data_IF_437211367357
#
_entry.id   IF_437211367357
#
_cell.length_a   1.000
_cell.length_b   1.000
_cell.length_c   1.000
_cell.angle_alpha   90.00
_cell.angle_beta   90.00
_cell.angle_gamma   90.00
#
_symmetry.space_group_name_H-M   'P 1'
#
loop_
_entity.id
_entity.type
_entity.pdbx_description
1 polymer ?
#
# COMPACT_ATOMS: atom_id res chain seq x y z
N UNK A 1 6.57 -41.32 16.95
CA UNK A 1 6.89 -40.46 15.75
C UNK A 1 5.88 -39.98 14.78
N UNK A 2 4.56 -40.26 14.71
CA UNK A 2 3.62 -39.36 14.35
C UNK A 2 3.10 -38.00 14.86
N UNK A 3 3.81 -37.32 16.15
CA UNK A 3 3.64 -36.50 16.89
C UNK A 3 4.36 -35.16 16.39
N UNK A 4 5.73 -35.19 15.82
CA UNK A 4 6.78 -34.60 15.51
C UNK A 4 6.20 -33.78 14.64
N UNK A 5 5.59 -34.76 13.32
CA UNK A 5 5.24 -33.91 11.84
C UNK A 5 3.82 -33.31 12.14
N UNK A 6 3.19 -32.95 13.20
CA UNK A 6 1.81 -32.28 13.37
C UNK A 6 2.59 -30.98 13.66
N UNK A 7 3.84 -30.86 14.59
CA UNK A 7 4.32 -29.52 15.22
C UNK A 7 4.95 -28.50 14.38
N UNK A 8 5.08 -29.01 13.25
CA UNK A 8 5.79 -27.91 12.06
C UNK A 8 4.54 -27.37 11.28
N UNK A 9 3.17 -28.03 11.71
CA UNK A 9 2.27 -27.25 10.81
C UNK A 9 1.49 -26.10 11.90
N UNK A 10 2.17 -26.07 12.92
CA UNK A 10 1.14 -24.93 14.05
C UNK A 10 1.56 -23.92 14.55
N UNK A 11 2.77 -23.51 13.88
CA UNK A 11 3.92 -22.81 13.83
C UNK A 11 4.85 -21.75 13.28
N UNK A 12 4.65 -20.96 12.60
CA UNK A 12 5.07 -20.10 11.68
C UNK A 12 4.58 -19.34 10.91
N UNK A 13 3.07 -18.77 10.78
CA UNK A 13 2.94 -17.67 9.65
C UNK A 13 1.95 -17.43 10.23
N UNK A 14 1.34 -15.96 10.29
CA UNK A 14 0.37 -14.81 11.06
C UNK A 14 0.06 -13.85 11.58
N UNK A 15 1.33 -13.36 12.19
CA UNK A 15 1.00 -11.91 12.56
C UNK A 15 0.60 -11.24 11.83
N UNK A 16 -0.77 -11.29 11.39
CA UNK A 16 -1.35 -10.43 10.73
C UNK A 16 -1.29 -8.70 10.60
N UNK A 17 -0.48 -8.13 9.85
CA UNK A 17 -0.56 -6.65 10.25
C UNK A 17 -2.15 -6.14 9.83
N UNK A 18 -2.85 -6.15 10.84
CA UNK A 18 -3.98 -5.57 10.94
C UNK A 18 -4.03 -4.16 10.65
N UNK A 19 -5.10 -3.67 9.77
CA UNK A 19 -5.10 -2.61 9.35
C UNK A 19 -6.02 -1.75 10.59
N UNK A 20 -5.45 -0.39 10.66
CA UNK A 20 -5.54 0.44 11.84
C UNK A 20 -6.31 1.77 10.97
N UNK A 21 -5.85 1.76 9.98
CA UNK A 21 -7.23 2.74 8.93
C UNK A 21 -7.52 1.76 7.71
N UNK A 22 -9.10 3.12 7.52
CA UNK A 22 -9.80 2.45 6.37
C UNK A 22 -9.61 4.27 5.58
N UNK A 23 -9.00 3.74 4.21
CA UNK A 23 -8.46 4.94 3.63
C UNK A 23 -9.06 4.93 1.97
N UNK A 24 -10.48 5.55 1.90
CA UNK A 24 -10.59 5.64 0.96
C UNK A 24 -10.05 6.68 -0.54
N UNK A 25 -10.28 5.59 -1.72
CA UNK A 25 -9.58 6.13 -2.52
C UNK A 25 -10.08 7.17 -3.80
N UNK A 26 -9.46 8.40 -3.59
CA UNK A 26 -9.97 9.33 -4.85
C UNK A 26 -9.77 9.42 -6.01
N UNK A 27 -10.58 9.51 -7.03
CA UNK A 27 -10.34 10.26 -8.14
C UNK A 27 -9.83 11.18 -8.63
N UNK A 28 -8.87 11.84 -9.39
CA UNK A 28 -8.67 13.04 -9.80
C UNK A 28 -8.59 12.98 -10.91
N UNK A 29 -8.99 14.65 -11.71
CA UNK A 29 -9.11 14.87 -13.25
C UNK A 29 -7.58 14.77 -13.57
N UNK A 30 -6.69 15.53 -13.18
CA UNK A 30 -5.58 15.53 -13.44
C UNK A 30 -3.94 14.45 -12.82
N UNK A 31 -3.31 13.66 -13.84
CA UNK A 31 -1.66 12.99 -13.22
C UNK A 31 -1.48 13.27 -12.08
N UNK A 32 -1.07 13.10 -11.63
CA UNK A 32 0.30 13.18 -10.21
C UNK A 32 1.39 13.20 -11.17
N UNK A 33 2.53 14.02 -10.82
CA UNK A 33 3.20 13.72 -11.29
C UNK A 33 4.25 12.42 -9.96
N UNK A 34 4.49 11.29 -10.48
CA UNK A 34 5.22 10.16 -9.20
C UNK A 34 6.31 10.08 -9.84
N UNK A 35 7.77 9.88 -9.47
CA UNK A 35 9.03 9.68 -9.86
C UNK A 35 9.02 8.67 -9.77
N UNK A 36 10.03 8.70 -10.94
CA UNK A 36 10.31 7.51 -11.52
C UNK A 36 10.92 6.15 -10.32
N UNK A 37 11.73 6.34 -9.56
CA UNK A 37 11.51 5.53 -8.59
C UNK A 37 10.82 4.50 -7.93
N UNK A 38 9.86 5.33 -7.77
CA UNK A 38 8.48 4.99 -7.37
C UNK A 38 7.09 4.38 -8.85
N UNK A 39 7.67 4.54 -9.78
CA UNK A 39 6.92 4.05 -10.75
C UNK A 39 7.44 2.70 -11.36
N UNK A 40 9.19 2.90 -11.40
CA UNK A 40 9.95 1.57 -11.25
C UNK A 40 10.22 0.72 -10.72
N UNK A 41 9.72 0.57 -9.16
CA UNK A 41 9.77 -0.36 -8.08
C UNK A 41 8.33 -0.79 -8.36
N UNK A 42 7.10 -0.69 -9.12
CA UNK A 42 6.01 -1.30 -9.18
C UNK A 42 5.72 -1.82 -10.82
N UNK A 43 6.98 -1.99 -11.59
CA UNK A 43 6.94 -2.22 -12.81
C UNK A 43 6.88 -4.09 -12.27
N UNK A 44 6.08 -4.82 -12.88
CA UNK A 44 6.07 -6.22 -13.47
C UNK A 44 5.51 -6.49 -12.02
N UNK A 45 4.82 -6.01 -10.70
CA UNK A 45 3.73 -5.88 -10.06
C UNK A 45 2.18 -5.24 -10.74
N UNK A 46 2.44 -4.54 -11.49
CA UNK A 46 1.22 -3.51 -11.96
C UNK A 46 1.51 -3.50 -13.52
N UNK A 47 0.60 -3.83 -14.39
CA UNK A 47 0.52 -3.74 -15.26
C UNK A 47 0.33 -1.91 -16.09
N UNK A 48 1.22 -1.57 -17.03
CA UNK A 48 1.24 0.09 -17.31
C UNK A 48 -0.06 0.49 -17.81
N UNK A 49 -0.75 0.32 -17.95
CA UNK A 49 -2.53 0.25 -18.23
C UNK A 49 -2.99 0.65 -16.82
N UNK A 50 -2.74 -0.16 -16.06
CA UNK A 50 -3.37 0.16 -14.63
C UNK A 50 -2.65 0.84 -13.91
N UNK A 51 -1.10 1.69 -13.85
CA UNK A 51 -0.75 2.61 -13.42
C UNK A 51 -0.41 3.45 -13.73
N UNK A 52 -1.44 3.80 -14.90
CA UNK A 52 -1.57 4.97 -15.60
C UNK A 52 -2.93 5.47 -15.22
N UNK A 53 -3.68 4.76 -14.77
CA UNK A 53 -4.89 5.03 -14.28
C UNK A 53 -4.86 5.19 -12.55
N UNK A 54 -4.21 4.55 -11.58
CA UNK A 54 -3.89 5.23 -10.80
C UNK A 54 -2.88 6.52 -10.44
N UNK A 55 -2.20 6.82 -11.50
CA UNK A 55 -2.04 8.03 -11.27
C UNK A 55 -2.65 9.09 -11.26
N UNK A 56 -3.64 8.77 -11.45
CA UNK A 56 -5.35 9.93 -10.94
C UNK A 56 -5.89 9.53 -9.84
N UNK A 57 -4.93 9.15 -9.07
CA UNK A 57 -5.86 8.13 -8.08
C UNK A 57 -5.10 8.85 -6.51
N UNK A 58 -5.68 8.69 -5.71
CA UNK A 58 -4.72 9.54 -4.48
C UNK A 58 -5.24 9.86 -3.04
N UNK A 59 -4.91 9.38 -2.19
CA UNK A 59 -5.55 8.99 -0.89
C UNK A 59 -5.28 10.09 0.44
N UNK A 60 -5.95 10.69 1.69
CA UNK A 60 -5.84 11.30 2.39
C UNK A 60 -5.03 10.23 3.39
N UNK A 61 -3.81 10.23 3.37
CA UNK A 61 -2.84 9.73 4.26
C UNK A 61 -3.08 9.70 5.61
N UNK A 62 -3.36 9.16 6.53
CA UNK A 62 -3.53 9.34 7.88
C UNK A 62 -2.27 9.43 8.90
N UNK A 63 -0.95 8.98 8.47
CA UNK A 63 0.03 9.20 8.39
C UNK A 63 0.82 10.25 8.68
N UNK A 64 0.55 10.97 7.32
CA UNK A 64 1.42 12.34 7.01
C UNK A 64 0.33 13.41 7.39
N UNK A 65 -1.08 13.35 7.07
CA UNK A 65 -1.79 13.91 7.16
C UNK A 65 -1.68 15.09 6.05
N UNK A 66 -1.66 14.25 4.90
CA UNK A 66 -1.67 15.11 3.70
C UNK A 66 -2.22 13.66 2.69
N UNK A 67 -2.55 14.92 1.62
CA UNK A 67 -3.26 13.76 0.27
C UNK A 67 -1.86 13.57 -0.36
N UNK A 68 -2.18 12.44 -0.70
CA UNK A 68 -0.36 11.41 -1.32
C UNK A 68 -1.21 11.23 -2.48
N UNK A 69 -0.52 10.86 -4.04
CA UNK A 69 -0.73 10.23 -4.78
C UNK A 69 -0.96 8.35 -4.55
N UNK A 70 -1.54 8.22 -5.09
CA UNK A 70 -2.22 6.57 -4.95
C UNK A 70 -1.18 6.08 -5.09
N UNK A 71 -0.33 6.00 -5.79
CA UNK A 71 1.40 5.22 -6.35
C UNK A 71 1.77 5.32 -5.30
N UNK A 72 2.48 6.91 -4.70
CA UNK A 72 3.32 6.44 -3.63
C UNK A 72 2.73 6.13 -2.06
N UNK A 73 1.13 5.56 -2.24
CA UNK A 73 0.61 5.21 -1.20
C UNK A 73 0.92 3.82 -1.40
N UNK A 74 0.83 3.22 -2.30
CA UNK A 74 0.57 1.49 -2.98
C UNK A 74 2.43 1.45 -2.41
N UNK A 75 3.12 1.85 -2.67
CA UNK A 75 4.49 1.70 -2.75
C UNK A 75 4.64 2.06 -0.91
N UNK A 76 3.85 2.17 -0.17
CA UNK A 76 4.28 2.63 1.53
C UNK A 76 4.35 1.40 2.30
N UNK A 77 5.46 1.60 3.44
CA UNK A 77 5.11 0.24 4.01
C UNK A 77 4.22 -0.55 4.68
N UNK A 78 3.25 0.37 4.93
CA UNK A 78 1.93 0.33 5.88
C UNK A 78 0.66 -0.03 4.73
N UNK A 79 1.26 -0.10 3.69
CA UNK A 79 -0.24 -0.77 2.24
C UNK A 79 -0.48 -2.11 2.66
N UNK A 80 -1.24 -2.49 3.14
CA UNK A 80 -1.86 -3.79 3.46
C UNK A 80 -2.57 -4.42 2.23
N UNK A 81 -3.80 -3.64 1.42
CA UNK A 81 -4.44 -3.64 0.14
C UNK A 81 -5.18 -2.85 0.05
N UNK A 82 -5.75 -3.08 -1.22
CA UNK A 82 -6.93 -2.17 -1.64
C UNK A 82 -7.72 -3.10 -1.85
N UNK A 83 -9.53 -2.31 -1.15
CA UNK A 83 -10.73 -3.28 -2.05
C UNK A 83 -11.53 -2.73 -2.10
N UNK A 84 -12.37 -3.10 -2.96
CA UNK A 84 -13.37 -2.24 -3.63
C UNK A 84 -13.37 -0.49 -3.30
N UNK A 85 -12.06 -0.04 -3.76
CA UNK A 85 -11.84 1.54 -3.54
C UNK A 85 -11.56 2.11 -2.52
N UNK A 86 -11.29 1.06 -1.53
CA UNK A 86 -10.67 1.21 -0.22
C UNK A 86 -8.92 0.56 0.48
N UNK A 87 -8.36 1.73 0.84
CA UNK A 87 -7.20 1.01 1.42
C UNK A 87 -6.98 0.58 2.78
N UNK A 88 -6.90 -0.45 3.23
CA UNK A 88 -6.60 -1.18 4.50
C UNK A 88 -4.75 -0.63 4.45
N UNK A 89 -4.66 0.21 5.85
CA UNK A 89 -3.43 0.88 5.99
C UNK A 89 -3.11 0.55 7.36
N UNK A 90 -2.13 0.09 7.33
CA UNK A 90 -1.68 -0.45 9.16
C UNK A 90 -1.26 0.62 9.86
N UNK A 91 -0.35 2.04 9.53
CA UNK A 91 -0.30 2.98 9.64
C UNK A 91 0.96 3.34 10.69
N UNK A 92 2.09 2.58 10.57
CA UNK A 92 3.20 2.30 10.83
C UNK A 92 4.32 3.93 10.39
N UNK A 93 4.43 3.68 9.17
CA UNK A 93 5.16 4.94 8.83
C UNK A 93 4.41 5.30 7.42
N UNK A 94 4.54 6.65 6.82
CA UNK A 94 4.30 7.68 5.71
C UNK A 94 4.42 7.08 4.52
N UNK A 95 4.57 7.41 3.36
CA UNK A 95 5.37 7.01 1.98
C UNK A 95 6.44 8.09 2.40
N UNK A 96 7.88 7.06 2.12
CA UNK A 96 9.11 7.72 2.14
C UNK A 96 8.92 9.53 1.67
N UNK A 97 8.17 9.80 0.65
CA UNK A 97 8.57 11.07 -0.01
C UNK A 97 7.62 12.45 0.83
N UNK A 98 6.73 12.04 1.64
CA UNK A 98 5.73 13.18 2.29
C UNK A 98 6.21 12.47 4.01
N UNK A 99 7.07 11.72 4.08
CA UNK A 99 7.43 11.35 5.57
C UNK A 99 8.92 12.37 5.48
N UNK A 100 8.58 13.86 6.04
CA UNK A 100 9.63 14.85 6.51
C UNK A 100 10.61 14.22 7.32
N UNK A 101 11.95 13.98 7.80
CA UNK A 101 12.71 14.17 8.70
C UNK A 101 12.03 15.25 9.94
#
# INVERSE_FOLDING_TARGET
MLYILKIDVEYGDEMERQPKYFVRVLQREKAFNVPIEVTSSLKGVVSGKMMNRMKHESVQCPVVKEEVPFLDCFACESFIRRVKGEVHCFGSKGPSRFSKP
#
